data_IF_233530403437
#
_entry.id   IF_233530403437
#
_cell.length_a   1.000
_cell.length_b   1.000
_cell.length_c   1.000
_cell.angle_alpha   90.00
_cell.angle_beta   90.00
_cell.angle_gamma   90.00
#
_symmetry.space_group_name_H-M   'P 1'
#
loop_
_entity.id
_entity.type
_entity.pdbx_description
1 polymer ?
#
# COMPACT_ATOMS: atom_id res chain seq x y z
N UNK A 1 7.32 0.45 -3.01
CA UNK A 1 7.14 1.07 -1.98
C UNK A 1 6.54 2.17 -1.89
N UNK A 2 5.24 2.60 -1.90
CA UNK A 2 4.63 3.92 -1.72
C UNK A 2 3.28 3.94 -0.79
N UNK A 3 2.93 5.47 -0.17
CA UNK A 3 1.83 5.58 0.55
C UNK A 3 0.63 6.57 -0.06
N UNK A 4 1.13 7.00 -1.55
CA UNK A 4 0.25 7.45 -2.55
C UNK A 4 0.07 7.20 -3.68
N UNK A 5 -1.18 8.24 -4.02
CA UNK A 5 -1.64 7.78 -5.40
C UNK A 5 -0.60 8.35 -6.52
N UNK A 6 0.36 9.55 -6.37
CA UNK A 6 1.41 9.93 -7.16
C UNK A 6 2.35 8.87 -7.28
N UNK A 7 2.78 8.51 -6.15
CA UNK A 7 4.22 7.29 -6.07
C UNK A 7 3.56 6.23 -6.61
N UNK A 8 2.82 5.75 -6.35
CA UNK A 8 2.45 4.37 -7.20
C UNK A 8 1.94 4.42 -8.30
N UNK A 9 1.43 5.55 -8.46
CA UNK A 9 1.60 6.19 -10.89
C UNK A 9 2.65 6.23 -11.43
N UNK A 10 3.63 6.57 -10.44
CA UNK A 10 5.21 7.13 -11.14
C UNK A 10 6.00 5.25 -11.12
N UNK A 11 5.68 4.74 -9.75
CA UNK A 11 6.70 3.39 -9.97
C UNK A 11 6.08 2.64 -11.12
N UNK A 12 4.60 2.51 -11.46
CA UNK A 12 3.42 2.61 -13.29
C UNK A 12 4.43 2.71 -14.01
N UNK A 13 4.14 3.79 -14.19
CA UNK A 13 5.10 4.32 -15.61
C UNK A 13 6.37 3.90 -15.34
N UNK A 14 7.11 3.90 -14.94
CA UNK A 14 8.69 3.33 -14.31
C UNK A 14 9.23 1.12 -15.01
N UNK A 15 7.90 0.81 -14.84
CA UNK A 15 7.73 -0.41 -15.33
C UNK A 15 8.22 -1.58 -14.17
N UNK A 16 7.59 -1.28 -12.84
CA UNK A 16 7.82 -1.40 -11.57
C UNK A 16 6.73 -2.03 -10.94
N UNK A 17 6.63 -3.27 -10.28
CA UNK A 17 5.89 -3.42 -9.64
C UNK A 17 5.87 -2.75 -8.30
N UNK A 18 4.25 -1.93 -8.01
CA UNK A 18 4.19 -1.05 -6.98
C UNK A 18 3.49 -1.48 -5.95
N UNK A 19 3.59 -1.24 -4.55
CA UNK A 19 3.17 -2.16 -2.92
C UNK A 19 2.70 -0.56 -2.85
N UNK A 20 1.18 -0.31 -2.26
CA UNK A 20 0.84 0.72 -1.54
C UNK A 20 0.84 0.52 0.07
N UNK A 21 1.22 1.41 0.82
CA UNK A 21 1.08 0.96 2.35
C UNK A 21 -0.24 1.87 2.87
N UNK A 22 -0.71 1.23 3.47
CA UNK A 22 -2.47 1.91 3.33
C UNK A 22 -2.22 2.88 4.93
N UNK A 23 -1.85 2.36 5.95
CA UNK A 23 -1.75 2.71 7.32
C UNK A 23 -0.07 3.07 7.64
N UNK A 24 0.13 4.36 7.04
CA UNK A 24 1.42 5.11 7.23
C UNK A 24 0.80 6.48 7.51
N UNK A 25 1.28 7.46 7.90
CA UNK A 25 1.38 8.63 8.00
C UNK A 25 1.21 9.61 7.51
N UNK A 26 1.24 9.34 5.98
CA UNK A 26 1.21 10.18 4.81
C UNK A 26 -0.63 9.71 3.86
N UNK A 27 -0.25 8.43 3.97
CA UNK A 27 -1.68 7.66 3.33
C UNK A 27 -3.21 8.22 4.22
N UNK A 28 -2.68 8.03 5.67
CA UNK A 28 -3.96 8.44 6.22
C UNK A 28 -3.73 9.86 6.76
N UNK A 29 -2.99 10.98 6.93
CA UNK A 29 -2.81 11.73 7.51
C UNK A 29 -2.89 12.09 8.62
N UNK A 30 -2.64 10.91 9.62
CA UNK A 30 -3.07 11.12 11.19
C UNK A 30 -1.41 10.60 11.35
N UNK A 31 -0.96 11.23 12.32
CA UNK A 31 0.19 10.68 13.60
C UNK A 31 -0.08 9.34 14.02
N UNK A 32 0.99 8.89 14.71
CA UNK A 32 0.84 7.70 15.78
C UNK A 32 -0.68 7.67 16.71
N UNK A 33 -0.29 8.77 17.38
CA UNK A 33 -1.39 9.11 18.57
C UNK A 33 -2.72 9.46 18.21
N UNK A 34 -2.76 10.14 17.44
CA UNK A 34 -4.27 10.34 16.86
C UNK A 34 -5.09 8.63 16.36
N UNK A 35 -3.92 7.91 15.12
CA UNK A 35 -4.17 6.64 15.06
C UNK A 35 -5.15 6.03 16.27
N UNK A 36 -3.88 5.61 17.01
CA UNK A 36 -4.27 5.04 18.49
C UNK A 36 -5.52 5.32 19.13
N UNK A 37 -5.65 7.13 18.89
CA UNK A 37 -7.12 7.48 19.64
C UNK A 37 -8.60 6.61 19.01
N UNK A 38 -8.31 6.04 17.54
CA UNK A 38 -9.28 6.12 16.98
C UNK A 38 -10.25 4.89 17.39
N UNK A 39 -11.32 4.37 17.39
CA UNK A 39 -12.02 3.10 17.73
C UNK A 39 -11.72 2.09 16.09
N UNK A 40 -11.75 1.29 16.80
CA UNK A 40 -11.28 -0.20 15.64
C UNK A 40 -11.97 0.34 14.55
N UNK A 41 -13.94 0.77 14.42
CA UNK A 41 -14.74 1.22 13.42
C UNK A 41 -14.01 1.89 12.68
N UNK A 42 -13.10 3.02 13.10
CA UNK A 42 -13.01 4.72 12.53
C UNK A 42 -11.41 4.07 11.60
N UNK A 43 -11.02 3.23 12.41
CA UNK A 43 -9.31 2.45 11.79
C UNK A 43 -9.54 1.52 10.65
N UNK A 44 -10.88 1.17 10.55
CA UNK A 44 -11.30 0.24 9.82
C UNK A 44 -12.08 0.87 8.49
N UNK A 45 -12.28 2.27 8.64
CA UNK A 45 -13.35 2.94 7.60
C UNK A 45 -12.02 3.53 6.87
N UNK A 46 -11.10 3.94 7.79
CA UNK A 46 -9.87 4.74 6.87
C UNK A 46 -8.67 3.70 6.21
N UNK A 47 -8.74 2.71 6.92
CA UNK A 47 -8.06 1.46 5.77
C UNK A 47 -8.93 1.69 4.74
N UNK A 48 -9.81 1.15 4.69
CA UNK A 48 -10.63 0.63 3.87
C UNK A 48 -10.56 1.35 2.49
N UNK A 49 -10.74 2.93 2.87
CA UNK A 49 -10.40 4.04 2.08
C UNK A 49 -9.11 4.09 1.31
N UNK A 50 -8.13 4.15 2.00
CA UNK A 50 -6.65 4.51 1.73
C UNK A 50 -5.96 3.17 0.52
N UNK A 51 -6.87 1.67 1.13
CA UNK A 51 -6.74 0.75 0.20
C UNK A 51 -7.60 0.86 -0.95
N UNK A 52 -8.82 1.59 -0.93
CA UNK A 52 -9.07 1.77 -2.13
C UNK A 52 -8.96 2.88 -3.23
N UNK A 53 -8.51 3.89 -2.60
CA UNK A 53 -7.39 4.54 -3.44
C UNK A 53 -6.26 4.03 -3.89
N UNK A 54 -4.88 3.53 -3.40
CA UNK A 54 -4.14 2.78 -3.84
C UNK A 54 -4.14 1.65 -4.74
N UNK A 55 -5.41 1.13 -4.68
CA UNK A 55 -5.24 0.28 -5.61
C UNK A 55 -6.80 0.97 -7.17
N UNK A 56 -6.99 1.87 -6.30
CA UNK A 56 -7.25 2.42 -7.97
C UNK A 56 -6.39 3.49 -8.78
N UNK A 57 -5.61 3.12 -8.02
CA UNK A 57 -4.51 4.21 -8.81
C UNK A 57 -3.57 3.28 -9.14
N UNK A 58 -4.02 2.04 -9.24
CA UNK A 58 -3.08 0.27 -10.03
C UNK A 58 -2.09 -0.01 -9.29
N UNK A 59 -1.86 0.33 -7.64
CA UNK A 59 -0.73 -0.78 -6.78
C UNK A 59 -1.12 -2.16 -7.16
N UNK A 60 -0.46 -2.85 -7.34
CA UNK A 60 -0.52 -3.97 -7.49
C UNK A 60 -0.62 -5.18 -6.22
N UNK A 61 -0.56 -4.39 -4.83
CA UNK A 61 -0.80 -5.03 -3.91
C UNK A 61 -0.86 -3.97 -3.30
N UNK A 62 -1.80 -3.54 -1.96
CA UNK A 62 -1.56 -3.25 -0.50
C UNK A 62 -1.37 -3.78 0.26
N UNK A 63 -0.27 -2.92 1.18
CA UNK A 63 -0.55 -3.62 2.84
C UNK A 63 -0.56 -2.86 3.71
N UNK A 64 -1.04 -2.99 4.85
CA UNK A 64 -1.54 -2.23 6.16
C UNK A 64 0.08 -0.92 6.37
N UNK A 65 0.90 -1.63 6.30
CA UNK A 65 2.23 -1.05 7.23
C UNK A 65 3.70 -1.87 6.33
N UNK A 66 4.71 -1.56 6.38
CA UNK A 66 6.06 -1.85 5.86
C UNK A 66 6.66 -3.31 6.55
N UNK A 67 5.91 -2.92 8.11
CA UNK A 67 6.07 -4.62 8.51
C UNK A 67 5.33 -6.11 8.19
N UNK A 68 4.41 -5.48 6.80
CA UNK A 68 3.35 -6.52 6.74
C UNK A 68 3.82 -6.69 5.28
N UNK A 69 4.98 -6.40 4.43
CA UNK A 69 5.78 -6.07 3.55
C UNK A 69 6.02 -7.24 2.99
N UNK A 70 6.78 -8.47 3.70
CA UNK A 70 7.56 -9.56 3.25
C UNK A 70 6.78 -10.50 2.60
N UNK A 71 5.13 -11.10 3.06
CA UNK A 71 4.35 -11.91 2.18
C UNK A 71 4.09 -11.61 0.68
N UNK A 72 4.50 -9.80 0.55
CA UNK A 72 4.09 -9.23 -0.57
C UNK A 72 5.58 -9.46 -1.88
N UNK A 73 6.48 -9.11 -0.94
CA UNK A 73 8.06 -9.55 -1.21
C UNK A 73 8.23 -10.56 -2.26
N UNK A 74 7.58 -11.60 -1.00
CA UNK A 74 8.20 -13.19 -1.88
C UNK A 74 6.86 -13.37 -3.07
N UNK A 75 6.03 -13.04 -2.79
CA UNK A 75 4.72 -13.07 -4.52
C UNK A 75 5.46 -12.41 -5.26
N UNK A 76 5.81 -11.25 -5.31
CA UNK A 76 6.69 -10.35 -6.22
C UNK A 76 7.87 -11.75 -6.66
N UNK A 77 8.58 -11.91 -5.55
CA UNK A 77 9.87 -12.54 -5.96
C UNK A 77 9.56 -13.86 -7.18
N UNK A 78 8.39 -14.70 -6.65
CA UNK A 78 8.15 -15.90 -7.08
C UNK A 78 7.13 -15.59 -8.83
N UNK A 79 6.77 -14.27 -9.11
CA UNK A 79 6.20 -14.02 -10.52
C UNK A 79 7.30 -13.59 -11.19
N UNK A 80 8.61 -13.03 -9.96
CA UNK A 80 9.58 -12.86 -11.11
C UNK A 80 10.09 -14.06 -12.01
N UNK A 81 10.51 -14.94 -10.53
CA UNK A 81 11.04 -15.72 -11.08
C UNK A 81 10.24 -17.14 -12.68
N UNK A 82 9.00 -16.59 -12.84
CA UNK A 82 8.08 -17.22 -13.84
C UNK A 82 8.31 -16.39 -15.08
N UNK A 83 8.90 -15.21 -14.76
CA UNK A 83 9.06 -14.09 -15.69
C UNK A 83 7.63 -13.71 -16.16
N UNK A 84 6.96 -13.16 -14.89
CA UNK A 84 5.99 -12.28 -14.62
C UNK A 84 6.75 -10.85 -14.95
N UNK A 85 6.06 -9.78 -15.59
CA UNK A 85 6.35 -8.59 -15.39
C UNK A 85 4.91 -7.99 -14.83
N UNK A 86 5.42 -6.74 -13.76
CA UNK A 86 4.70 -5.52 -13.75
C UNK A 86 3.41 -5.65 -14.88
#
# INVERSE_FOLDING_TARGET
FDDSAPGITEGLRAGMWTVGLAVTGNAIGLTEAEWRDLTAEQQSVLKEKAYSELYQAGAHFVVDSLADAIPVIQQIMAKRARHQRP
#
